data_IF_800533204597
#
_entry.id   IF_800533204597
#
_cell.length_a   1.000
_cell.length_b   1.000
_cell.length_c   1.000
_cell.angle_alpha   90.00
_cell.angle_beta   90.00
_cell.angle_gamma   90.00
#
_symmetry.space_group_name_H-M   'P 1'
#
loop_
_entity.id
_entity.type
_entity.pdbx_description
1 polymer ?
#
# COMPACT_ATOMS: atom_id res chain seq x y z
N UNK A 1 16.10 10.38 -1.14
CA UNK A 1 15.56 9.74 0.18
C UNK A 1 14.85 8.56 0.02
N UNK A 2 15.71 7.14 0.55
CA UNK A 2 15.61 6.49 0.67
C UNK A 2 14.27 5.80 2.05
N UNK A 3 13.19 5.74 1.28
CA UNK A 3 12.10 5.05 2.43
C UNK A 3 12.20 3.38 2.47
N UNK A 4 12.67 2.78 3.39
CA UNK A 4 13.47 1.53 3.02
C UNK A 4 13.87 0.50 4.48
N UNK A 5 13.48 1.14 5.55
CA UNK A 5 13.81 0.35 6.84
C UNK A 5 12.65 0.98 7.91
N UNK A 6 11.77 0.59 8.72
CA UNK A 6 11.01 1.09 9.54
C UNK A 6 10.14 1.59 9.39
N UNK A 7 8.92 1.51 8.31
CA UNK A 7 7.93 1.74 7.98
C UNK A 7 6.58 0.91 8.93
N UNK A 8 5.97 1.05 9.92
CA UNK A 8 5.05 0.40 10.59
C UNK A 8 4.58 0.46 9.82
N UNK A 9 3.97 -0.86 9.32
CA UNK A 9 3.34 -1.34 8.10
C UNK A 9 1.68 -0.91 8.77
N UNK A 10 1.06 -1.28 10.17
CA UNK A 10 0.01 -0.75 10.77
C UNK A 10 -0.12 0.65 11.07
N UNK A 11 0.98 1.26 10.83
CA UNK A 11 0.82 2.99 11.11
C UNK A 11 -0.14 3.31 9.19
N UNK A 12 0.14 2.40 8.18
CA UNK A 12 -0.52 2.82 6.97
C UNK A 12 -1.73 3.33 6.81
N UNK A 13 -2.09 4.29 5.64
CA UNK A 13 -3.11 4.72 5.85
C UNK A 13 -4.07 3.58 5.97
N UNK A 14 -4.18 2.59 4.72
CA UNK A 14 -4.92 1.46 4.57
C UNK A 14 -4.97 0.58 6.32
N UNK A 15 -4.06 0.57 6.51
CA UNK A 15 -4.51 0.08 8.40
C UNK A 15 -5.40 0.81 8.69
N UNK A 16 -4.94 2.51 9.34
CA UNK A 16 -6.02 3.33 9.85
C UNK A 16 -7.16 2.76 9.36
N UNK A 17 -7.63 3.00 7.94
CA UNK A 17 -8.85 2.89 7.46
C UNK A 17 -9.85 1.42 7.99
N UNK A 18 -8.99 0.42 8.62
CA UNK A 18 -9.51 -0.85 8.80
C UNK A 18 -9.86 -0.85 10.45
N UNK A 19 -9.01 -0.04 10.83
CA UNK A 19 -9.28 -0.16 12.68
C UNK A 19 -10.33 1.02 13.32
N UNK A 20 -10.81 1.89 12.28
CA UNK A 20 -11.86 2.60 12.63
C UNK A 20 -13.59 2.79 12.79
N UNK A 21 -14.28 2.64 13.32
CA UNK A 21 -15.53 2.35 13.40
C UNK A 21 -16.35 3.03 12.56
N UNK A 22 -17.25 2.08 11.66
CA UNK A 22 -17.84 3.11 10.55
C UNK A 22 -18.99 3.47 11.10
N UNK A 23 -20.41 4.37 10.52
CA UNK A 23 -19.67 5.46 9.86
C UNK A 23 -18.81 6.23 10.19
N UNK A 24 -17.78 6.47 9.26
CA UNK A 24 -16.76 7.60 9.54
C UNK A 24 -16.42 8.35 8.97
N UNK A 25 -15.99 9.73 9.39
CA UNK A 25 -15.67 10.87 8.26
C UNK A 25 -13.97 11.24 7.89
N UNK A 26 -13.23 11.54 6.88
CA UNK A 26 -12.08 12.08 6.72
C UNK A 26 -11.58 12.33 7.88
N UNK A 27 -12.19 13.53 9.07
CA UNK A 27 -11.46 14.01 10.09
C UNK A 27 -11.40 12.61 10.92
N UNK A 28 -12.34 11.71 11.32
CA UNK A 28 -11.70 10.64 12.12
C UNK A 28 -10.90 9.59 11.93
N UNK A 29 -10.49 10.05 10.20
CA UNK A 29 -9.29 8.85 10.17
C UNK A 29 -7.73 9.86 9.88
N UNK A 30 -8.14 10.83 9.48
CA UNK A 30 -6.99 11.93 10.18
C UNK A 30 -6.54 11.97 11.92
N UNK A 31 -8.05 11.88 12.78
CA UNK A 31 -7.24 11.42 14.38
C UNK A 31 -7.01 10.80 14.90
N UNK A 32 -6.98 9.47 13.89
CA UNK A 32 -7.23 8.06 14.54
C UNK A 32 -5.70 7.69 13.98
N UNK A 33 -4.85 8.37 12.55
CA UNK A 33 -3.51 8.51 12.09
C UNK A 33 -3.45 9.16 13.38
N UNK A 34 -3.12 10.24 13.48
CA UNK A 34 -2.72 11.30 14.46
C UNK A 34 -2.28 11.00 15.89
N UNK A 35 -2.99 9.97 16.43
CA UNK A 35 -3.56 9.29 17.74
C UNK A 35 -2.26 8.12 17.92
N UNK A 36 -2.37 7.19 16.55
CA UNK A 36 -1.24 6.30 16.59
C UNK A 36 0.11 6.44 16.16
N UNK A 37 0.22 8.41 15.74
CA UNK A 37 1.74 8.09 15.80
C UNK A 37 2.23 8.37 14.38
N UNK A 38 1.12 8.15 13.23
CA UNK A 38 1.22 7.66 11.91
C UNK A 38 1.95 8.56 11.08
N UNK A 39 2.79 8.54 10.12
CA UNK A 39 3.65 9.32 10.02
C UNK A 39 2.82 10.22 8.99
N UNK A 40 3.59 11.41 8.96
CA UNK A 40 2.92 13.32 8.18
C UNK A 40 2.36 13.07 6.79
N UNK A 41 3.38 11.78 5.68
CA UNK A 41 2.56 11.57 4.72
C UNK A 41 1.47 10.79 5.13
N UNK A 42 0.98 10.18 5.80
CA UNK A 42 0.12 9.29 6.01
C UNK A 42 -1.36 10.26 6.47
N UNK A 43 -1.27 10.73 7.30
CA UNK A 43 -1.72 12.06 7.98
C UNK A 43 -2.21 12.98 6.58
N UNK A 44 -1.14 13.23 5.93
CA UNK A 44 -1.58 14.45 4.69
C UNK A 44 -2.67 13.84 3.63
N UNK A 45 -2.24 12.45 3.49
CA UNK A 45 -2.83 11.75 2.32
C UNK A 45 -4.31 11.48 2.84
N UNK A 46 -4.61 10.76 4.39
CA UNK A 46 -5.61 11.15 4.51
C UNK A 46 -6.72 12.62 4.45
N UNK A 47 -5.62 13.58 5.07
CA UNK A 47 -6.69 14.74 4.71
C UNK A 47 -6.91 15.05 3.04
N UNK A 48 -6.57 14.32 2.32
CA UNK A 48 -6.69 14.63 0.83
C UNK A 48 -7.83 13.65 0.60
N UNK A 49 -8.02 12.79 1.45
CA UNK A 49 -9.73 12.03 0.81
C UNK A 49 -10.80 13.01 1.01
N UNK A 50 -11.70 13.02 0.17
CA UNK A 50 -13.12 14.09 -0.06
C UNK A 50 -13.58 13.81 1.40
N UNK A 51 -14.01 15.27 2.06
CA UNK A 51 -14.80 15.51 3.10
C UNK A 51 -16.33 15.24 2.62
N UNK A 52 -16.61 13.71 3.40
CA UNK A 52 -17.76 12.78 3.53
C UNK A 52 -17.39 12.04 4.34
N UNK A 53 -18.62 11.15 4.88
CA UNK A 53 -18.87 10.28 5.58
C UNK A 53 -18.70 9.17 4.69
N UNK A 54 -17.77 8.24 5.28
CA UNK A 54 -17.98 6.61 4.36
C UNK A 54 -18.64 5.84 5.53
N UNK A 55 -19.88 4.96 4.56
CA UNK A 55 -20.30 4.16 4.96
C UNK A 55 -19.74 2.42 5.72
N UNK A 56 -18.80 2.09 5.23
CA UNK A 56 -17.86 1.27 5.71
C UNK A 56 -16.17 1.44 5.01
N UNK A 57 -15.53 0.42 5.83
CA UNK A 57 -14.09 0.07 5.34
C UNK A 57 -14.09 0.07 4.07
N UNK A 58 -13.94 -0.71 3.40
CA UNK A 58 -14.69 -1.14 1.92
C UNK A 58 -14.19 0.22 0.99
N UNK A 59 -15.86 0.81 1.14
CA UNK A 59 -15.82 2.38 0.67
C UNK A 59 -14.83 2.93 0.93
N UNK A 60 -13.84 3.25 1.95
CA UNK A 60 -13.14 4.00 2.47
C UNK A 60 -12.02 3.70 1.70
N UNK A 61 -11.07 2.40 1.56
CA UNK A 61 -10.28 1.76 1.09
C UNK A 61 -10.01 1.64 -0.65
N UNK A 62 -11.61 1.82 -1.18
CA UNK A 62 -11.77 2.01 -2.27
C UNK A 62 -11.66 3.20 -2.77
N UNK A 63 -11.52 4.24 -2.48
CA UNK A 63 -11.49 5.69 -2.59
C UNK A 63 -9.50 5.72 -2.63
N UNK A 64 -9.45 5.02 -1.52
CA UNK A 64 -7.85 4.93 -1.47
C UNK A 64 -6.89 4.23 -2.24
N UNK A 65 -7.79 3.13 -2.65
CA UNK A 65 -6.91 2.17 -3.79
C UNK A 65 -7.29 3.07 -5.50
N UNK A 66 -7.97 4.13 -5.41
CA UNK A 66 -8.20 4.62 -6.69
C UNK A 66 -7.19 6.37 -6.74
N UNK A 67 -7.51 6.50 -5.50
CA UNK A 67 -6.55 8.06 -5.34
C UNK A 67 -5.04 7.36 -5.31
N UNK A 68 -4.42 6.39 -4.96
CA UNK A 68 -3.06 6.25 -5.16
C UNK A 68 -3.11 5.30 -6.93
N UNK A 69 -3.63 4.78 -7.09
CA UNK A 69 -3.51 5.03 -8.75
C UNK A 69 -3.52 5.99 -9.62
N UNK A 70 -4.24 7.44 -9.28
CA UNK A 70 -4.09 8.34 -9.96
C UNK A 70 -2.62 8.66 -9.70
N UNK A 71 -2.43 8.84 -8.46
CA UNK A 71 -1.72 9.74 -7.81
C UNK A 71 0.01 9.33 -7.63
N UNK A 72 0.16 8.02 -7.74
CA UNK A 72 1.18 7.03 -6.97
C UNK A 72 1.88 7.69 -5.61
N UNK A 73 1.06 8.20 -4.99
CA UNK A 73 1.21 8.91 -3.40
C UNK A 73 1.45 8.25 -2.60
N UNK A 74 1.39 6.74 -2.85
CA UNK A 74 1.65 5.53 -1.54
C UNK A 74 2.27 3.96 -2.55
N UNK A 75 1.84 4.21 -3.86
CA UNK A 75 2.54 3.10 -4.68
C UNK A 75 3.98 3.49 -4.63
N UNK A 76 5.07 3.22 -3.55
CA UNK A 76 6.77 2.93 -4.14
C UNK A 76 7.24 1.80 -4.03
N UNK A 77 6.23 0.80 -3.55
CA UNK A 77 6.75 -0.82 -3.04
C UNK A 77 5.85 -1.91 -3.70
N UNK A 78 4.64 -1.61 -4.74
CA UNK A 78 4.73 -2.39 -6.08
C UNK A 78 5.53 -3.24 -7.06
N UNK A 79 6.88 -3.04 -6.61
CA UNK A 79 7.63 -3.19 -7.56
C UNK A 79 9.02 -4.78 -6.62
N UNK A 80 8.78 -5.02 -5.42
CA UNK A 80 8.93 -6.41 -4.86
C UNK A 80 7.86 -7.63 -5.31
N UNK A 81 7.50 -7.43 -6.36
CA UNK A 81 6.64 -8.79 -7.38
C UNK A 81 8.02 -9.27 -7.77
N UNK A 82 8.60 -10.02 -6.56
CA UNK A 82 10.02 -10.43 -7.24
C UNK A 82 10.12 -11.40 -8.17
N UNK A 83 10.08 -11.82 -9.62
CA UNK A 83 11.05 -12.75 -9.80
C UNK A 83 11.14 -14.23 -9.89
N UNK A 84 9.15 -14.46 -9.57
CA UNK A 84 8.80 -16.00 -9.89
C UNK A 84 8.70 -16.64 -11.48
N UNK A 85 9.55 -15.47 -12.56
CA UNK A 85 9.29 -16.17 -13.90
C UNK A 85 10.25 -16.33 -14.48
N UNK A 86 11.70 -16.25 -14.27
CA UNK A 86 12.97 -16.24 -15.03
C UNK A 86 13.73 -16.83 -13.87
N UNK A 87 13.76 -17.99 -13.49
CA UNK A 87 14.95 -18.68 -13.24
C UNK A 87 14.15 -21.05 -13.20
N UNK A 88 15.30 -21.81 -14.23
CA UNK A 88 14.93 -22.94 -14.64
C UNK A 88 14.86 -22.78 -16.14
N UNK A 89 15.39 -22.71 -16.86
CA UNK A 89 15.56 -23.67 -17.73
C UNK A 89 17.33 -23.98 -18.45
N UNK A 90 18.01 -24.06 -17.50
CA UNK A 90 19.20 -24.73 -18.44
C UNK A 90 19.18 -26.36 -18.04
N UNK A 91 18.97 -27.09 -18.47
CA UNK A 91 19.26 -28.26 -18.15
C UNK A 91 20.75 -28.68 -18.49
N UNK A 92 21.66 -29.72 -18.39
CA UNK A 92 23.37 -29.36 -17.90
C UNK A 92 23.47 -30.20 -19.30
N UNK A 93 24.88 -29.79 -20.00
CA UNK A 93 25.41 -30.49 -21.10
C UNK A 93 25.42 -32.26 -20.86
N UNK A 94 25.13 -32.63 -22.02
CA UNK A 94 25.77 -34.48 -22.26
C UNK A 94 25.21 -34.46 -23.45
N UNK A 95 26.37 -35.12 -23.91
CA UNK A 95 27.09 -35.56 -25.26
C UNK A 95 25.79 -35.95 -26.30
N UNK A 96 26.27 -35.56 -27.53
CA UNK A 96 25.73 -36.38 -29.01
C UNK A 96 26.93 -35.93 -29.63
N UNK A 97 28.02 -36.88 -29.79
CA UNK A 97 29.16 -37.18 -30.59
C UNK A 97 27.72 -37.87 -32.08
N UNK A 98 28.68 -37.67 -33.36
CA UNK A 98 28.67 -38.56 -34.78
C UNK A 98 27.55 -37.85 -35.51
N UNK A 99 27.64 -38.34 -37.04
CA UNK A 99 28.61 -38.42 -37.93
C UNK A 99 29.64 -37.49 -39.19
#
# INVERSE_FOLDING_TARGET
MAFGIGEKPELSPAAILQEVDYPATRETFVLAAEDSGAPVDAINFLKSMPDREYASADEALRYFAEADARFGMWSKDVQHRGDIGKEMIEPPGEHAHHP
#
